data_IF_706400330658
#
_entry.id   IF_706400330658
#
_cell.length_a   1.000
_cell.length_b   1.000
_cell.length_c   1.000
_cell.angle_alpha   90.00
_cell.angle_beta   90.00
_cell.angle_gamma   90.00
#
_symmetry.space_group_name_H-M   'P 1'
#
loop_
_entity.id
_entity.type
_entity.pdbx_description
1 polymer ?
#
# COMPACT_ATOMS: atom_id res chain seq x y z
N UNK A 1 10.81 -16.81 12.49
CA UNK A 1 11.35 -15.88 11.41
C UNK A 1 13.17 -15.94 11.22
N UNK A 2 13.01 -15.69 10.08
CA UNK A 2 13.88 -15.61 9.24
C UNK A 2 15.23 -14.40 8.78
N UNK A 3 15.38 -14.15 8.23
CA UNK A 3 16.46 -12.76 8.24
C UNK A 3 15.36 -11.97 6.69
N UNK A 4 15.42 -13.33 5.97
CA UNK A 4 14.87 -12.83 4.76
C UNK A 4 13.59 -12.36 4.35
N UNK A 5 12.33 -13.35 5.88
CA UNK A 5 11.31 -12.40 5.87
C UNK A 5 11.06 -11.42 6.87
N UNK A 6 11.99 -10.98 7.59
CA UNK A 6 12.52 -9.96 8.03
C UNK A 6 12.68 -8.91 7.15
N UNK A 7 13.45 -9.12 6.05
CA UNK A 7 13.66 -7.74 4.91
C UNK A 7 12.44 -8.01 4.40
N UNK A 8 11.82 -8.51 3.96
CA UNK A 8 10.75 -8.65 2.98
C UNK A 8 9.50 -8.14 4.19
N UNK A 9 9.34 -8.10 5.13
CA UNK A 9 8.25 -7.60 5.84
C UNK A 9 8.68 -6.15 5.61
N UNK A 10 10.12 -5.62 6.15
CA UNK A 10 10.52 -4.12 5.88
C UNK A 10 10.36 -3.81 4.34
N UNK A 11 10.63 -4.37 3.77
CA UNK A 11 9.81 -3.87 2.24
C UNK A 11 8.86 -3.55 2.05
N UNK A 12 8.35 -4.60 1.99
CA UNK A 12 6.68 -4.50 2.36
C UNK A 12 5.73 -3.17 2.54
N UNK A 13 6.34 -2.90 3.88
CA UNK A 13 6.02 -1.90 4.85
C UNK A 13 6.64 -0.52 4.61
N UNK A 14 7.64 -0.08 3.40
CA UNK A 14 8.53 0.87 3.48
C UNK A 14 7.73 1.25 1.97
N UNK A 15 7.87 0.05 0.98
CA UNK A 15 7.42 0.24 -0.59
C UNK A 15 5.73 -0.24 -0.68
N UNK A 16 5.10 -0.50 -0.08
CA UNK A 16 3.79 -1.00 0.07
C UNK A 16 3.63 -1.77 -0.93
N UNK A 17 4.52 -2.17 -1.40
CA UNK A 17 4.83 -3.13 -2.75
C UNK A 17 5.95 -4.39 -2.59
N UNK A 18 5.80 -5.60 -2.67
CA UNK A 18 6.70 -6.32 -3.21
C UNK A 18 6.44 -7.37 -4.38
N UNK A 19 7.43 -7.19 -5.24
CA UNK A 19 7.56 -8.19 -6.55
C UNK A 19 8.19 -9.63 -6.20
N UNK A 20 7.51 -10.09 -6.92
CA UNK A 20 8.50 -11.95 -7.15
C UNK A 20 9.67 -11.30 -7.28
N UNK A 21 10.48 -10.55 -7.73
CA UNK A 21 12.11 -10.24 -7.59
C UNK A 21 12.65 -10.18 -6.28
N UNK A 22 11.86 -9.47 -5.54
CA UNK A 22 12.06 -9.10 -4.44
C UNK A 22 12.30 -10.53 -3.29
N UNK A 23 10.72 -11.07 -3.15
CA UNK A 23 11.01 -12.55 -2.70
C UNK A 23 12.46 -13.11 -3.25
N UNK A 24 12.45 -13.67 -4.46
CA UNK A 24 13.17 -14.55 -4.71
C UNK A 24 14.50 -14.28 -4.57
N UNK A 25 14.79 -12.43 -4.53
CA UNK A 25 16.69 -11.92 -3.98
C UNK A 25 16.44 -12.86 -2.50
N UNK A 26 15.08 -12.42 -1.83
CA UNK A 26 15.84 -12.75 -0.15
C UNK A 26 15.61 -14.48 -0.34
N UNK A 27 14.84 -15.33 -0.36
CA UNK A 27 15.45 -16.66 -0.64
C UNK A 27 16.57 -16.91 -1.33
N UNK A 28 17.29 -16.20 -2.04
CA UNK A 28 18.35 -16.30 -2.46
C UNK A 28 19.65 -16.09 -1.44
N UNK A 29 19.27 -15.22 -0.82
CA UNK A 29 20.28 -14.61 -0.01
C UNK A 29 20.07 -15.48 1.40
N UNK A 30 19.31 -15.48 2.06
CA UNK A 30 18.78 -15.75 3.10
C UNK A 30 18.47 -17.17 3.60
N UNK A 31 18.38 -18.02 2.75
CA UNK A 31 17.68 -19.29 1.98
C UNK A 31 16.24 -19.12 2.30
N UNK A 32 15.46 -20.39 1.56
CA UNK A 32 14.09 -20.80 1.54
C UNK A 32 13.29 -20.29 2.65
N UNK A 33 12.31 -19.63 2.69
CA UNK A 33 11.30 -19.23 3.41
C UNK A 33 10.21 -20.12 3.54
N UNK A 34 10.01 -20.55 5.12
CA UNK A 34 8.94 -22.06 5.59
C UNK A 34 7.63 -21.03 4.81
N UNK A 35 6.68 -22.39 4.45
CA UNK A 35 5.45 -22.42 4.25
C UNK A 35 4.75 -21.45 4.89
N UNK A 36 5.06 -21.18 6.57
CA UNK A 36 4.37 -20.22 7.84
C UNK A 36 5.37 -18.66 6.89
N UNK A 37 5.92 -18.67 6.59
CA UNK A 37 6.47 -17.58 6.33
C UNK A 37 5.98 -16.83 4.83
N UNK A 38 6.08 -17.57 4.07
CA UNK A 38 5.81 -17.52 3.14
C UNK A 38 3.51 -17.29 2.84
N UNK A 39 3.08 -17.07 3.75
CA UNK A 39 1.72 -17.13 4.30
C UNK A 39 1.22 -16.23 4.85
N UNK A 40 2.54 -15.76 5.98
CA UNK A 40 2.30 -14.41 6.52
C UNK A 40 2.64 -13.29 5.56
N UNK A 41 3.70 -13.48 4.75
CA UNK A 41 3.96 -12.58 3.82
C UNK A 41 2.86 -11.98 2.94
N UNK A 42 2.08 -13.37 2.31
CA UNK A 42 0.77 -13.18 1.43
C UNK A 42 -0.77 -12.29 2.37
N UNK A 43 -0.34 -12.98 3.50
CA UNK A 43 -1.56 -12.09 4.36
C UNK A 43 -1.02 -10.83 4.34
N UNK A 44 0.06 -10.53 4.70
CA UNK A 44 0.34 -9.14 4.61
C UNK A 44 0.60 -8.34 3.68
N UNK A 45 0.63 -9.10 2.63
CA UNK A 45 0.44 -8.04 1.28
C UNK A 45 -1.33 -7.92 1.15
N UNK A 46 -1.82 -9.35 1.76
CA UNK A 46 -3.26 -8.40 1.21
C UNK A 46 -4.08 -7.81 2.19
N UNK A 47 -3.45 -7.80 3.25
CA UNK A 47 -3.66 -6.65 4.57
C UNK A 47 -3.53 -5.46 3.65
N UNK A 48 -2.16 -5.06 3.29
CA UNK A 48 -1.75 -3.84 2.79
C UNK A 48 -2.71 -3.34 1.73
N UNK A 49 -2.75 -4.75 0.73
CA UNK A 49 -3.48 -4.13 -0.51
C UNK A 49 -5.33 -3.83 -0.30
N UNK A 50 -5.80 -4.67 1.65
CA UNK A 50 -6.95 -3.92 1.68
C UNK A 50 -7.38 -2.65 2.39
N UNK A 51 -5.50 -2.19 3.07
CA UNK A 51 -5.61 -0.85 3.56
C UNK A 51 -5.35 -0.16 1.85
N UNK A 52 -4.21 -0.23 1.49
CA UNK A 52 -4.49 0.56 -0.10
C UNK A 52 -5.51 0.63 -0.82
N UNK A 53 -6.50 -0.30 -1.03
CA UNK A 53 -7.54 -0.66 -1.67
C UNK A 53 -9.33 0.27 -0.30
N UNK A 54 -8.90 0.36 0.93
CA UNK A 54 -9.77 1.27 1.56
C UNK A 54 -10.97 1.56 0.68
N UNK A 55 -12.00 1.62 0.63
CA UNK A 55 -12.94 2.39 -0.57
C UNK A 55 -13.52 3.71 0.73
N UNK A 56 -13.24 4.64 -0.36
CA UNK A 56 -13.12 6.18 0.04
C UNK A 56 -14.59 5.97 0.67
N UNK A 57 -14.36 6.58 1.64
CA UNK A 57 -15.68 6.87 1.95
C UNK A 57 -16.56 8.02 1.75
N UNK A 58 -17.63 8.10 1.56
CA UNK A 58 -18.59 9.65 1.34
C UNK A 58 -17.82 10.49 1.93
N UNK A 59 -17.66 10.21 3.66
CA UNK A 59 -17.24 11.54 4.18
C UNK A 59 -15.91 12.22 3.43
N UNK A 60 -14.88 11.06 3.35
CA UNK A 60 -13.22 11.47 2.98
C UNK A 60 -13.58 12.02 1.58
N UNK A 61 -14.41 11.61 0.78
CA UNK A 61 -14.60 12.22 -0.69
C UNK A 61 -15.15 13.73 -0.35
N UNK A 62 -16.13 13.66 0.68
CA UNK A 62 -16.72 15.56 1.01
C UNK A 62 -15.34 16.62 1.58
N UNK A 63 -14.84 15.58 2.26
CA UNK A 63 -13.83 16.30 2.45
C UNK A 63 -12.68 16.93 1.68
N UNK A 64 -12.29 15.93 0.91
CA UNK A 64 -11.40 16.03 -0.16
C UNK A 64 -11.97 17.25 -1.54
N UNK A 65 -13.47 16.92 -1.32
CA UNK A 65 -13.89 18.02 -2.59
C UNK A 65 -13.88 19.36 -2.13
N UNK A 66 -13.74 19.58 -0.60
CA UNK A 66 -14.00 20.36 -0.22
C UNK A 66 -12.28 21.07 0.10
N UNK A 67 -11.18 20.15 0.23
CA UNK A 67 -9.84 20.58 0.03
C UNK A 67 -9.51 21.28 -1.45
N UNK A 68 -10.07 20.58 -2.54
CA UNK A 68 -9.69 21.01 -3.65
C UNK A 68 -10.16 22.75 -3.88
N UNK A 69 -11.56 23.56 -3.22
CA UNK A 69 -11.67 24.26 -2.97
C UNK A 69 -11.36 25.38 -2.58
N UNK A 70 -10.88 24.99 -1.57
CA UNK A 70 -9.81 25.44 -0.71
C UNK A 70 -8.21 25.83 -0.45
N UNK A 71 -7.46 24.67 -1.17
CA UNK A 71 -6.17 24.67 -1.22
C UNK A 71 -5.78 25.25 -2.32
N UNK A 72 -4.46 25.74 -2.70
CA UNK A 72 -4.09 26.45 -3.82
C UNK A 72 -3.90 25.06 -4.92
N UNK A 73 -4.27 25.31 -5.80
CA UNK A 73 -4.40 24.43 -7.44
C UNK A 73 -2.86 24.06 -7.88
N UNK A 74 -2.41 22.45 -7.39
CA UNK A 74 -1.03 21.97 -7.69
C UNK A 74 -0.42 21.92 -6.22
N UNK A 75 -0.48 22.12 -5.54
CA UNK A 75 0.04 22.00 -3.96
C UNK A 75 -0.36 20.39 -3.39
N UNK A 76 0.82 20.55 -2.40
CA UNK A 76 0.47 18.56 -2.02
C UNK A 76 -1.00 18.36 -1.99
N UNK A 77 -1.73 19.31 -0.74
CA UNK A 77 -3.01 18.96 -0.24
C UNK A 77 -3.89 19.17 -1.46
N UNK A 78 -4.30 19.91 -2.53
CA UNK A 78 -4.62 19.74 -3.25
C UNK A 78 -4.75 18.38 -4.28
N UNK A 79 -3.27 17.42 -4.84
CA UNK A 79 -2.87 16.66 -5.13
C UNK A 79 -3.41 15.43 -4.13
N UNK A 80 -3.47 15.35 -3.06
CA UNK A 80 -3.94 14.23 -2.66
C UNK A 80 -5.47 14.40 -2.32
N UNK A 81 -6.00 15.55 -2.37
CA UNK A 81 -7.55 15.49 -2.15
C UNK A 81 -8.13 15.21 -3.63
N UNK A 82 -7.40 15.12 -4.81
CA UNK A 82 -7.74 15.18 -6.12
C UNK A 82 -7.64 13.47 -6.43
N UNK A 83 -6.63 12.74 -6.10
CA UNK A 83 -6.94 11.50 -5.83
C UNK A 83 -7.56 10.96 -4.89
N UNK A 84 -8.40 11.94 -3.96
CA UNK A 84 -9.38 10.68 -3.10
C UNK A 84 -10.66 10.62 -3.91
N UNK A 85 -10.84 12.04 -4.43
CA UNK A 85 -11.73 12.35 -5.25
C UNK A 85 -11.84 11.22 -6.27
N UNK A 86 -10.95 11.34 -7.59
CA UNK A 86 -10.60 10.32 -8.51
C UNK A 86 -10.69 9.14 -7.94
N UNK A 87 -10.39 8.47 -7.01
CA UNK A 87 -10.69 7.26 -6.38
C UNK A 87 -11.66 6.87 -5.81
N UNK A 88 -12.53 8.06 -5.53
CA UNK A 88 -14.09 7.77 -5.04
C UNK A 88 -15.09 7.66 -6.37
N UNK A 89 -14.63 8.12 -6.97
CA UNK A 89 -15.59 8.31 -8.64
C UNK A 89 -15.15 7.35 -9.43
N UNK A 90 -14.05 6.63 -9.89
CA UNK A 90 -13.56 5.33 -10.57
C UNK A 90 -14.28 4.24 -9.97
N UNK A 91 -14.72 4.17 -8.53
CA UNK A 91 -15.40 3.21 -8.09
C UNK A 91 -14.38 1.83 -7.82
N UNK A 92 -13.08 2.25 -7.78
CA UNK A 92 -11.87 1.48 -7.29
C UNK A 92 -11.52 2.19 -5.85
#
# INVERSE_FOLDING_TARGET
MSAGYDQLIKLLTEKKTITAEDVEAAEKEHGALTDEEKLQLEAEKHKLEREGDATITMDQYLEATKTLDTAEEGSEEYKKAEAIVEKFESGM
#
